data_IF_077345056501
#
_entry.id   IF_077345056501
#
_cell.length_a   1.000
_cell.length_b   1.000
_cell.length_c   1.000
_cell.angle_alpha   90.00
_cell.angle_beta   90.00
_cell.angle_gamma   90.00
#
_symmetry.space_group_name_H-M   'P 1'
#
loop_
_entity.id
_entity.type
_entity.pdbx_description
1 polymer ?
#
# COMPACT_ATOMS: atom_id res chain seq x y z
N UNK A 1 -0.21 14.67 -12.38
CA UNK A 1 -1.02 15.12 -11.10
C UNK A 1 -2.28 15.96 -10.83
N UNK A 2 -1.58 17.78 -10.80
CA UNK A 2 -2.74 18.56 -10.89
C UNK A 2 -3.96 18.29 -11.73
N UNK A 3 -3.87 18.27 -13.02
CA UNK A 3 -4.86 18.01 -14.30
C UNK A 3 -5.74 16.81 -13.71
N UNK A 4 -5.22 15.46 -13.17
CA UNK A 4 -6.04 14.82 -12.73
C UNK A 4 -6.45 14.59 -11.25
N UNK A 5 -5.78 15.24 -10.47
CA UNK A 5 -6.48 15.86 -9.37
C UNK A 5 -7.65 16.56 -9.59
N UNK A 6 -7.95 17.59 -10.00
CA UNK A 6 -8.62 18.16 -10.49
C UNK A 6 -10.05 17.79 -11.13
N UNK A 7 -10.16 17.13 -11.82
CA UNK A 7 -10.83 16.18 -12.75
C UNK A 7 -11.72 15.10 -11.82
N UNK A 8 -10.51 14.70 -10.86
CA UNK A 8 -11.41 13.26 -9.85
C UNK A 8 -12.00 14.36 -8.75
N UNK A 9 -10.80 15.28 -8.15
CA UNK A 9 -11.68 15.71 -7.49
C UNK A 9 -13.13 16.73 -6.99
N UNK A 10 -13.12 17.20 -8.67
CA UNK A 10 -14.21 18.38 -9.21
C UNK A 10 -13.59 19.48 -8.37
N UNK A 11 -12.70 20.30 -8.89
CA UNK A 11 -11.62 21.51 -7.73
C UNK A 11 -10.74 22.09 -9.28
N UNK A 12 -11.06 23.34 -8.72
CA UNK A 12 -10.34 24.34 -10.43
C UNK A 12 -9.18 24.09 -10.12
N UNK A 13 -8.93 23.92 -11.46
CA UNK A 13 -7.33 24.12 -12.16
C UNK A 13 -6.80 25.39 -12.24
N UNK A 14 -5.21 25.86 -11.41
CA UNK A 14 -4.92 27.05 -11.82
C UNK A 14 -3.57 26.85 -12.19
N UNK A 15 -2.73 28.03 -12.33
CA UNK A 15 -1.44 27.85 -12.70
C UNK A 15 -0.98 28.97 -11.99
N UNK A 16 0.34 28.20 -11.58
CA UNK A 16 1.11 28.96 -11.02
C UNK A 16 2.82 29.10 -11.35
N UNK A 17 2.84 30.46 -11.78
CA UNK A 17 4.22 30.67 -12.60
C UNK A 17 4.48 29.57 -13.71
N UNK A 18 5.97 29.75 -13.97
CA UNK A 18 6.38 28.93 -15.41
C UNK A 18 7.66 28.64 -15.65
N UNK A 19 7.97 27.16 -15.85
CA UNK A 19 8.75 26.34 -15.77
C UNK A 19 9.45 26.07 -17.36
N UNK A 20 10.49 26.81 -17.77
CA UNK A 20 11.10 26.44 -19.23
C UNK A 20 9.82 26.85 -20.14
N UNK A 21 9.42 28.19 -19.53
CA UNK A 21 8.36 29.09 -20.39
C UNK A 21 6.76 28.25 -20.36
N UNK A 22 6.69 26.86 -19.90
CA UNK A 22 5.11 26.11 -19.82
C UNK A 22 4.75 26.12 -18.28
N UNK A 23 3.59 26.77 -18.47
CA UNK A 23 2.86 27.14 -17.19
C UNK A 23 2.68 25.91 -16.32
N UNK A 24 2.73 26.36 -15.00
CA UNK A 24 2.88 25.17 -13.90
C UNK A 24 1.70 25.14 -13.71
N UNK A 25 0.80 23.47 -13.54
CA UNK A 25 -0.54 23.38 -13.50
C UNK A 25 -0.69 22.86 -11.97
N UNK A 26 -1.67 23.68 -11.31
CA UNK A 26 -1.80 23.84 -9.83
C UNK A 26 -3.31 23.04 -9.43
N UNK A 27 -3.39 22.56 -8.78
CA UNK A 27 -5.08 22.23 -8.07
C UNK A 27 -4.71 21.87 -6.33
N UNK A 28 -5.68 23.38 -5.75
CA UNK A 28 -5.48 23.31 -4.50
C UNK A 28 -6.78 23.03 -3.83
N UNK A 29 -6.45 22.34 -2.20
CA UNK A 29 -7.34 22.28 -1.63
C UNK A 29 -7.22 23.10 -0.24
N UNK A 30 -8.21 23.67 0.19
CA UNK A 30 -8.29 23.53 1.67
C UNK A 30 -7.54 22.98 3.08
N UNK A 31 -6.80 23.85 3.46
CA UNK A 31 -6.14 22.82 4.68
C UNK A 31 -6.54 21.95 5.61
N UNK A 32 -7.75 22.74 5.96
CA UNK A 32 -8.42 21.64 6.88
C UNK A 32 -9.36 20.40 6.37
N UNK A 33 -9.83 20.84 5.36
CA UNK A 33 -10.52 19.86 3.98
C UNK A 33 -9.61 18.87 3.32
N UNK A 34 -8.08 18.70 3.41
CA UNK A 34 -6.92 18.22 3.34
C UNK A 34 -7.50 16.28 3.10
N UNK A 35 -7.69 16.24 4.30
CA UNK A 35 -8.02 14.87 4.67
C UNK A 35 -9.43 14.02 3.98
N UNK A 36 -10.47 15.11 4.02
CA UNK A 36 -11.02 14.25 3.38
C UNK A 36 -11.09 14.39 1.45
N UNK A 37 -10.26 15.40 1.25
CA UNK A 37 -9.81 15.18 -0.39
C UNK A 37 -8.83 13.86 -0.61
N UNK A 38 -8.35 13.42 0.09
CA UNK A 38 -7.61 12.80 0.41
C UNK A 38 -8.02 11.16 0.29
N UNK A 39 -9.05 11.28 1.27
CA UNK A 39 -10.25 9.76 1.09
C UNK A 39 -11.10 9.71 -0.12
N UNK A 40 -11.20 10.94 -0.95
CA UNK A 40 -11.61 10.68 -2.04
C UNK A 40 -10.96 10.17 -2.82
N UNK A 41 -9.69 10.34 -3.26
CA UNK A 41 -8.65 10.12 -3.89
C UNK A 41 -8.19 8.64 -3.80
N UNK A 42 -8.27 8.25 -2.28
CA UNK A 42 -7.98 6.73 -1.95
C UNK A 42 -9.02 5.72 -2.25
N UNK A 43 -10.25 6.14 -2.13
CA UNK A 43 -11.27 5.45 -2.69
C UNK A 43 -11.17 5.44 -3.72
N UNK A 44 -11.31 6.50 -4.48
CA UNK A 44 -11.25 6.01 -6.51
C UNK A 44 -9.78 5.06 -6.57
N UNK A 45 -8.66 4.41 -5.73
CA UNK A 45 -7.67 3.80 -6.33
C UNK A 45 -6.77 4.25 -6.22
N UNK A 46 -6.73 5.88 -6.08
CA UNK A 46 -5.36 6.57 -5.84
C UNK A 46 -4.43 6.30 -4.86
N UNK A 47 -3.48 5.96 -5.05
CA UNK A 47 -1.88 6.15 -3.54
C UNK A 47 -1.76 8.07 -3.75
N UNK A 48 -1.34 8.40 -2.52
CA UNK A 48 -1.28 9.93 -2.49
C UNK A 48 -0.33 10.15 -1.24
N UNK A 49 1.20 10.80 -2.06
CA UNK A 49 2.16 11.11 -1.20
C UNK A 49 2.14 12.39 -0.40
N UNK A 50 1.95 12.52 0.89
CA UNK A 50 1.83 14.04 1.13
C UNK A 50 3.10 14.51 1.93
N UNK A 51 3.64 15.35 1.13
CA UNK A 51 4.68 16.46 1.25
C UNK A 51 4.65 17.37 2.35
N UNK A 52 5.48 17.62 3.34
CA UNK A 52 5.43 18.51 4.20
C UNK A 52 7.36 19.46 3.35
N UNK A 53 7.03 20.94 3.91
CA UNK A 53 8.32 21.54 4.19
C UNK A 53 8.90 21.27 5.71
N UNK A 54 10.02 21.21 5.18
CA UNK A 54 11.65 20.69 6.34
C UNK A 54 12.30 21.80 6.50
N UNK A 55 12.11 22.27 7.72
CA UNK A 55 13.36 23.81 8.32
C UNK A 55 12.54 25.15 8.18
N UNK A 56 13.16 26.16 8.60
CA UNK A 56 12.35 27.19 8.65
C UNK A 56 11.99 28.28 7.09
N UNK A 57 10.89 28.55 7.15
CA UNK A 57 10.68 29.13 6.08
C UNK A 57 11.72 30.78 5.62
N UNK A 58 12.37 30.90 4.89
CA UNK A 58 13.03 32.06 4.54
C UNK A 58 14.79 32.07 4.88
N UNK A 59 14.92 31.09 5.24
CA UNK A 59 16.52 30.52 6.07
C UNK A 59 17.89 30.13 5.37
N UNK A 60 17.43 30.36 4.06
CA UNK A 60 18.17 30.08 2.79
C UNK A 60 17.61 30.99 1.39
N UNK A 61 18.50 31.19 0.67
CA UNK A 61 18.18 31.80 -1.35
C UNK A 61 17.65 30.61 -2.16
N UNK A 62 17.65 29.96 -1.49
CA UNK A 62 16.81 28.71 -2.63
C UNK A 62 15.28 27.96 -2.11
N UNK A 63 14.43 27.32 -2.90
CA UNK A 63 12.76 26.63 -2.44
C UNK A 63 13.55 25.84 -1.31
N UNK A 64 12.48 26.34 -0.04
CA UNK A 64 11.99 24.83 1.29
C UNK A 64 12.69 23.38 0.86
N UNK A 65 13.27 23.00 0.96
CA UNK A 65 12.78 21.04 1.14
C UNK A 65 11.77 20.48 1.75
N UNK A 66 11.71 19.81 0.84
CA UNK A 66 10.46 19.08 0.95
C UNK A 66 9.99 17.64 1.17
N UNK A 67 10.02 16.83 1.74
CA UNK A 67 10.24 15.81 2.40
C UNK A 67 8.50 14.58 2.56
N UNK A 68 8.57 13.41 2.06
CA UNK A 68 7.58 12.67 1.94
C UNK A 68 7.41 12.07 3.46
N UNK A 69 6.21 12.53 3.96
CA UNK A 69 6.16 12.41 5.57
C UNK A 69 4.87 11.31 5.76
N UNK A 70 4.23 11.12 4.81
CA UNK A 70 3.14 10.02 4.77
C UNK A 70 2.65 9.51 3.33
N UNK A 71 2.55 8.36 3.24
CA UNK A 71 1.47 7.69 1.77
C UNK A 71 0.86 7.24 2.14
N UNK A 72 -0.51 7.77 1.90
CA UNK A 72 -1.94 6.75 1.55
C UNK A 72 -2.06 6.08 0.55
N UNK A 73 -2.85 4.68 0.98
CA UNK A 73 -3.14 3.79 -0.17
C UNK A 73 -4.59 3.81 -0.30
N UNK A 74 -5.10 2.70 -0.51
CA UNK A 74 -6.71 2.13 -0.45
C UNK A 74 -6.67 1.28 0.76
N UNK A 75 -5.57 0.51 0.83
CA UNK A 75 -5.39 -0.70 2.17
C UNK A 75 -4.83 0.43 3.44
N UNK A 76 -4.12 1.11 3.43
CA UNK A 76 -3.63 1.77 4.63
C UNK A 76 -4.37 3.15 4.74
N UNK A 77 -5.34 3.49 4.67
CA UNK A 77 -6.41 4.02 5.17
C UNK A 77 -7.06 3.80 6.48
N UNK A 78 -6.68 4.73 7.13
CA UNK A 78 -7.40 4.15 8.72
C UNK A 78 -8.21 5.36 9.13
N UNK A 79 -8.42 6.45 8.96
CA UNK A 79 -9.14 7.18 9.23
C UNK A 79 -10.65 6.64 9.62
N UNK A 80 -11.02 6.31 10.39
CA UNK A 80 -12.39 5.62 10.57
C UNK A 80 -13.88 6.50 10.20
N UNK A 81 -13.49 7.87 10.06
CA UNK A 81 -14.42 8.85 9.27
C UNK A 81 -14.80 8.61 8.37
N UNK A 82 -13.66 7.89 7.28
CA UNK A 82 -14.16 7.64 5.64
C UNK A 82 -14.64 6.13 5.53
N UNK A 83 -14.20 5.28 6.69
CA UNK A 83 -14.56 3.85 6.02
C UNK A 83 -15.80 4.14 7.21
N UNK A 84 -16.86 2.76 6.13
CA UNK A 84 -18.21 2.50 6.87
C UNK A 84 -18.32 1.98 7.63
N UNK A 85 -18.77 2.21 8.48
CA UNK A 85 -18.64 1.45 10.02
C UNK A 85 -18.44 -0.43 10.60
N UNK A 86 -18.68 -1.06 9.11
CA UNK A 86 -18.17 -2.38 8.69
C UNK A 86 -17.26 -2.93 7.87
N UNK A 87 -16.11 -2.14 7.48
CA UNK A 87 -15.41 -1.92 6.54
C UNK A 87 -14.38 -2.24 7.37
N UNK A 88 -13.66 -3.58 7.51
CA UNK A 88 -12.12 -4.26 8.12
C UNK A 88 -11.52 -3.62 6.80
N UNK A 89 -10.40 -2.54 6.73
CA UNK A 89 -9.77 -2.07 5.89
C UNK A 89 -8.61 -3.20 5.57
N UNK A 90 -8.13 -4.13 4.89
CA UNK A 90 -7.31 -5.27 5.25
C UNK A 90 -6.39 -4.97 3.27
N UNK A 91 -4.87 -5.34 3.90
CA UNK A 91 -4.16 -5.08 2.61
C UNK A 91 -3.80 -7.12 2.80
N UNK A 92 -3.78 -6.83 1.40
CA UNK A 92 -3.11 -8.17 1.15
C UNK A 92 -1.73 -8.70 0.19
N UNK A 93 -0.85 -9.09 0.84
CA UNK A 93 0.33 -9.77 -0.65
C UNK A 93 0.28 -10.98 -0.42
N UNK A 94 -0.05 -11.20 -2.07
CA UNK A 94 -0.02 -13.02 -2.28
C UNK A 94 1.95 -13.22 -3.17
N UNK A 95 2.21 -14.43 -2.76
CA UNK A 95 3.58 -14.83 -3.33
C UNK A 95 3.52 -16.00 -3.24
N UNK A 96 4.43 -16.51 -4.54
CA UNK A 96 4.42 -17.81 -4.65
C UNK A 96 5.58 -18.16 -5.28
N UNK A 97 6.09 -19.54 -4.64
CA UNK A 97 7.16 -20.68 -4.96
C UNK A 97 6.51 -21.53 -6.18
N UNK A 98 7.59 -22.40 -6.53
CA UNK A 98 7.51 -23.61 -7.37
C UNK A 98 6.52 -24.61 -7.01
N UNK A 99 5.76 -24.42 -6.06
CA UNK A 99 5.17 -25.23 -5.15
C UNK A 99 3.95 -25.24 -4.44
N UNK A 100 4.13 -23.94 -3.76
CA UNK A 100 3.12 -23.68 -2.92
C UNK A 100 3.10 -21.54 -3.25
N UNK A 101 1.41 -21.65 -2.96
CA UNK A 101 1.28 -20.19 -3.40
C UNK A 101 0.70 -19.56 -1.28
N UNK A 102 0.94 -18.54 -1.22
CA UNK A 102 0.74 -17.59 -0.18
C UNK A 102 0.04 -16.62 -0.26
N UNK A 103 -1.11 -16.66 1.19
CA UNK A 103 -1.34 -14.96 1.33
C UNK A 103 -0.85 -14.73 2.76
N UNK A 104 -0.52 -13.35 2.93
CA UNK A 104 -0.36 -13.10 3.74
C UNK A 104 -1.60 -11.49 3.89
N UNK A 105 -1.96 -11.36 5.40
CA UNK A 105 -2.69 -9.83 5.04
C UNK A 105 -2.74 -9.52 6.75
N UNK A 106 -3.22 -8.03 6.65
CA UNK A 106 -3.50 -7.18 7.63
C UNK A 106 -4.63 -6.34 7.84
N UNK A 107 -4.86 -5.65 8.98
CA UNK A 107 -5.46 -4.48 9.24
C UNK A 107 -4.66 -3.83 10.08
N UNK A 108 -4.92 -2.41 9.90
CA UNK A 108 -4.00 -1.52 10.53
C UNK A 108 -5.07 -1.20 11.65
N UNK A 109 -6.21 -1.21 11.40
CA UNK A 109 -7.46 -0.50 12.37
C UNK A 109 -7.44 -1.56 13.16
N UNK A 110 -7.30 -2.99 13.36
CA UNK A 110 -7.66 -4.22 14.56
C UNK A 110 -6.30 -4.84 14.63
N UNK A 111 -4.83 -4.10 14.36
CA UNK A 111 -3.65 -5.27 14.21
C UNK A 111 -3.59 -6.34 13.83
N UNK A 112 -4.63 -6.82 13.14
CA UNK A 112 -4.36 -8.30 12.74
C UNK A 112 -3.40 -7.94 11.56
N UNK A 113 -2.66 -9.28 11.78
CA UNK A 113 -1.29 -9.52 10.63
C UNK A 113 -1.00 -11.19 10.84
N UNK A 114 -1.78 -12.14 9.43
CA UNK A 114 -2.01 -13.29 9.34
C UNK A 114 -1.35 -13.79 7.75
N UNK A 115 -0.79 -14.91 7.61
CA UNK A 115 -0.29 -15.38 6.78
C UNK A 115 -1.20 -16.79 6.23
N UNK A 116 -1.57 -17.64 5.43
CA UNK A 116 -1.70 -18.72 5.11
C UNK A 116 -1.15 -19.44 3.74
N UNK A 117 -0.94 -20.73 4.33
CA UNK A 117 -0.54 -21.18 2.39
C UNK A 117 -2.15 -21.43 1.58
N UNK A 118 -2.05 -21.75 0.21
CA UNK A 118 -3.32 -21.80 -0.29
C UNK A 118 -2.82 -22.46 -1.69
N UNK A 119 -3.51 -22.89 -2.48
CA UNK A 119 -3.39 -23.53 -3.63
C UNK A 119 -4.17 -22.79 -4.34
N UNK A 120 -3.85 -22.50 -6.39
CA UNK A 120 -3.98 -21.66 -7.57
C UNK A 120 -5.63 -22.09 -7.37
N UNK A 121 -6.40 -23.26 -7.32
CA UNK A 121 -7.81 -23.38 -7.61
C UNK A 121 -8.31 -22.48 -6.60
N UNK A 122 -7.92 -22.50 -5.04
CA UNK A 122 -8.50 -21.86 -3.90
C UNK A 122 -8.47 -20.14 -3.35
N UNK A 123 -7.14 -19.92 -4.74
CA UNK A 123 -6.62 -18.26 -4.20
C UNK A 123 -7.76 -17.26 -4.59
N UNK A 124 -8.73 -17.44 -5.51
CA UNK A 124 -9.90 -16.67 -5.96
C UNK A 124 -10.79 -16.23 -4.52
N UNK A 125 -10.94 -17.57 -4.14
CA UNK A 125 -11.86 -17.82 -2.95
C UNK A 125 -11.50 -17.01 -1.67
N UNK A 126 -10.39 -17.68 -1.49
CA UNK A 126 -9.56 -16.65 -0.54
C UNK A 126 -9.39 -15.42 -0.29
N UNK A 127 -9.52 -15.06 -1.76
CA UNK A 127 -8.88 -13.38 -1.87
C UNK A 127 -10.44 -12.63 -1.76
N UNK A 128 -11.21 -13.83 -1.91
CA UNK A 128 -12.70 -12.70 -2.44
C UNK A 128 -13.49 -12.64 -0.77
N UNK A 129 -12.96 -13.62 -0.03
CA UNK A 129 -13.28 -13.87 1.51
C UNK A 129 -12.85 -12.66 2.29
N UNK A 130 -11.26 -12.59 2.28
CA UNK A 130 -10.35 -11.60 2.80
C UNK A 130 -11.50 -9.86 2.58
N UNK A 131 -11.50 -10.03 1.69
CA UNK A 131 -12.33 -8.70 1.03
C UNK A 131 -11.40 -7.57 0.99
N UNK A 132 -9.73 -7.92 0.49
CA UNK A 132 -9.03 -6.82 0.80
C UNK A 132 -9.73 -5.24 0.02
N UNK A 133 -8.91 -4.24 0.25
CA UNK A 133 -9.12 -3.19 0.13
C UNK A 133 -8.14 -2.96 -1.35
N UNK A 134 -6.64 -3.86 -0.71
CA UNK A 134 -5.28 -3.67 -1.67
C UNK A 134 -4.49 -4.67 -1.68
N UNK A 135 -4.39 -5.78 -2.99
CA UNK A 135 -3.53 -6.46 -2.69
C UNK A 135 -2.22 -6.36 -3.82
N UNK A 136 -1.01 -6.41 -3.20
CA UNK A 136 0.21 -6.80 -3.53
C UNK A 136 0.76 -7.89 -4.12
N UNK A 137 1.37 -7.78 -5.03
CA UNK A 137 1.79 -8.41 -6.19
C UNK A 137 3.30 -8.00 -6.41
N UNK A 138 4.14 -9.41 -7.20
CA UNK A 138 5.37 -9.39 -7.78
C UNK A 138 5.46 -8.87 -8.70
N UNK A 139 6.19 -7.71 -9.30
CA UNK A 139 5.86 -7.28 -10.42
C UNK A 139 6.26 -8.75 -11.72
N UNK A 140 5.40 -8.48 -12.80
CA UNK A 140 5.20 -9.54 -13.66
C UNK A 140 5.07 -11.05 -13.30
N UNK A 141 4.13 -10.75 -12.31
CA UNK A 141 3.54 -12.02 -11.46
C UNK A 141 1.93 -10.93 -11.93
N UNK A 142 0.83 -12.47 -12.25
CA UNK A 142 -0.41 -12.01 -12.03
C UNK A 142 -1.46 -13.04 -11.01
N UNK A 143 -2.36 -12.61 -11.07
CA UNK A 143 -3.44 -13.65 -10.28
C UNK A 143 -4.08 -14.68 -11.29
N UNK A 144 -4.63 -15.57 -11.13
CA UNK A 144 -4.59 -16.57 -11.30
C UNK A 144 -6.09 -16.41 -12.41
N UNK A 145 -6.63 -17.04 -13.87
CA UNK A 145 -7.60 -16.96 -14.28
C UNK A 145 -8.77 -16.77 -14.07
N UNK A 146 -9.78 -16.45 -13.49
CA UNK A 146 -10.97 -16.64 -13.41
C UNK A 146 -11.12 -15.44 -11.32
N UNK A 147 -9.97 -15.06 -11.40
CA UNK A 147 -9.97 -13.86 -10.39
C UNK A 147 -10.56 -12.39 -10.74
N UNK A 148 -11.90 -12.56 -11.14
CA UNK A 148 -12.72 -11.40 -11.47
C UNK A 148 -12.22 -10.39 -10.10
N UNK A 149 -11.68 -9.18 -10.56
CA UNK A 149 -11.26 -8.45 -9.72
C UNK A 149 -12.56 -7.81 -8.81
N UNK A 150 -12.08 -7.90 -7.39
CA UNK A 150 -13.11 -7.85 -6.40
C UNK A 150 -12.57 -5.88 -6.44
N UNK A 151 -13.42 -5.24 -5.55
CA UNK A 151 -13.14 -3.88 -5.70
C UNK A 151 -11.67 -3.49 -5.62
N UNK A 152 -10.96 -4.31 -5.18
CA UNK A 152 -9.57 -4.09 -4.63
C UNK A 152 -8.60 -3.68 -5.77
N UNK A 153 -7.55 -2.61 -5.60
CA UNK A 153 -6.93 -2.35 -5.72
C UNK A 153 -5.42 -3.22 -5.96
N UNK A 154 -5.23 -3.59 -7.10
CA UNK A 154 -3.95 -4.10 -7.18
C UNK A 154 -2.34 -3.01 -7.12
N UNK A 155 -1.47 -3.47 -5.86
CA UNK A 155 -0.43 -2.94 -6.44
C UNK A 155 0.66 -3.80 -6.66
N UNK A 156 1.77 -3.27 -7.52
CA UNK A 156 3.37 -3.91 -7.64
C UNK A 156 3.86 -3.41 -6.96
N UNK A 157 4.61 -4.88 -6.78
CA UNK A 157 6.23 -4.31 -5.95
C UNK A 157 7.16 -4.91 -7.02
N UNK A 158 8.20 -4.54 -6.25
CA UNK A 158 9.62 -5.50 -7.12
C UNK A 158 9.97 -6.64 -6.46
N UNK A 159 10.05 -7.67 -7.61
CA UNK A 159 9.70 -9.02 -6.95
C UNK A 159 10.83 -9.27 -5.87
N UNK A 160 12.05 -8.31 -5.34
CA UNK A 160 12.77 -8.80 -4.48
C UNK A 160 12.64 -8.59 -2.93
N UNK A 161 11.05 -7.73 -3.07
CA UNK A 161 10.66 -7.87 -1.70
C UNK A 161 9.90 -8.68 -1.29
N UNK A 162 9.41 -9.50 -2.44
CA UNK A 162 8.98 -11.20 -2.11
C UNK A 162 9.97 -12.09 -1.57
N UNK A 163 11.17 -11.78 -1.56
CA UNK A 163 12.13 -13.28 -1.34
C UNK A 163 12.15 -13.43 -0.13
N UNK A 164 11.68 -14.56 0.67
CA UNK A 164 12.29 -15.28 1.28
C UNK A 164 13.18 -14.91 2.81
N UNK A 165 14.48 -14.68 2.39
CA UNK A 165 15.55 -13.94 3.07
C UNK A 165 15.28 -12.98 3.62
N UNK A 166 14.80 -11.92 2.42
CA UNK A 166 14.39 -10.59 3.42
C UNK A 166 13.14 -10.29 3.46
N UNK A 167 12.88 -11.34 3.50
CA UNK A 167 11.36 -11.35 4.43
C UNK A 167 11.43 -12.17 5.93
N UNK A 168 12.06 -12.82 6.26
CA UNK A 168 12.57 -13.23 7.30
C UNK A 168 13.58 -12.29 8.34
N UNK A 169 14.52 -11.74 7.80
CA UNK A 169 14.95 -10.51 8.15
C UNK A 169 14.27 -9.73 8.84
N UNK A 170 13.15 -8.97 8.05
CA UNK A 170 12.55 -7.84 8.17
C UNK A 170 11.69 -8.17 9.31
N UNK A 171 11.03 -9.41 9.53
CA UNK A 171 10.26 -10.31 10.04
C UNK A 171 10.53 -10.39 11.49
N UNK A 172 11.95 -11.09 11.43
CA UNK A 172 12.77 -11.57 13.31
C UNK A 172 13.34 -10.14 13.61
N UNK A 173 13.63 -8.67 12.74
CA UNK A 173 13.90 -7.92 13.37
C UNK A 173 12.98 -6.94 13.52
N UNK A 174 11.48 -7.00 13.16
CA UNK A 174 10.55 -6.32 13.40
C UNK A 174 9.65 -6.73 14.98
N UNK A 175 9.84 -7.98 14.85
CA UNK A 175 9.05 -8.91 16.01
C UNK A 175 9.87 -8.99 17.32
N UNK A 176 11.56 -8.74 16.96
CA UNK A 176 12.34 -8.84 17.88
C UNK A 176 12.77 -10.57 18.91
N UNK A 177 12.77 -11.38 17.25
CA UNK A 177 12.74 -12.64 17.77
C UNK A 177 14.31 -13.21 16.73
N UNK A 178 14.66 -14.47 17.07
CA UNK A 178 15.72 -15.11 16.60
C UNK A 178 15.59 -15.68 15.39
N UNK A 179 14.19 -16.37 15.03
CA UNK A 179 13.88 -16.76 14.14
C UNK A 179 11.93 -16.77 13.97
N UNK A 180 11.62 -17.35 12.97
CA UNK A 180 9.94 -17.42 12.46
C UNK A 180 9.18 -18.96 13.24
N UNK A 181 9.97 -19.82 13.71
CA UNK A 181 9.76 -21.27 14.37
C UNK A 181 8.56 -20.72 15.32
N UNK A 182 8.71 -20.21 16.02
CA UNK A 182 7.50 -19.74 17.22
C UNK A 182 6.28 -19.39 16.64
N UNK A 183 6.12 -18.68 14.78
CA UNK A 183 4.68 -18.23 14.46
C UNK A 183 4.54 -19.34 13.16
N UNK A 184 5.05 -21.02 13.38
CA UNK A 184 5.05 -21.75 12.50
C UNK A 184 5.32 -21.25 10.94
N UNK A 185 6.49 -20.41 11.02
CA UNK A 185 7.01 -20.36 9.73
C UNK A 185 8.81 -21.03 9.31
N UNK A 186 8.58 -21.90 9.68
CA UNK A 186 9.62 -22.63 9.28
C UNK A 186 9.94 -23.73 8.17
N UNK A 187 11.02 -23.59 7.62
CA UNK A 187 10.82 -25.48 6.25
C UNK A 187 10.74 -24.41 5.47
N UNK A 188 11.22 -24.83 3.96
CA UNK A 188 11.17 -24.54 2.99
C UNK A 188 9.81 -24.10 2.20
N UNK A 189 8.61 -24.93 2.89
CA UNK A 189 7.20 -24.93 2.53
C UNK A 189 6.90 -23.61 2.78
N UNK A 190 7.31 -22.55 3.85
CA UNK A 190 6.92 -21.76 4.15
C UNK A 190 7.54 -20.35 3.68
N UNK A 191 9.02 -20.48 2.56
CA UNK A 191 9.31 -19.62 1.97
C UNK A 191 8.31 -18.37 1.34
N UNK A 192 7.15 -18.93 0.83
CA UNK A 192 6.18 -18.35 0.22
C UNK A 192 5.61 -17.45 0.68
N UNK A 193 5.10 -18.25 1.78
CA UNK A 193 4.51 -16.93 2.93
C UNK A 193 5.49 -16.47 3.76
N UNK A 194 6.68 -16.58 3.91
CA UNK A 194 7.51 -15.52 4.81
C UNK A 194 8.18 -14.37 3.67
N UNK A 195 7.91 -14.75 2.78
CA UNK A 195 8.14 -13.61 1.32
C UNK A 195 7.10 -12.90 1.22
N UNK A 196 5.84 -13.04 1.46
CA UNK A 196 4.49 -12.20 1.20
C UNK A 196 4.58 -11.59 2.48
N UNK A 197 4.77 -12.09 3.81
CA UNK A 197 4.54 -11.43 5.21
C UNK A 197 5.55 -10.28 5.18
N UNK A 198 7.25 -10.46 4.85
CA UNK A 198 7.72 -9.54 4.70
C UNK A 198 7.63 -8.47 3.75
N UNK A 199 6.61 -8.69 2.40
CA UNK A 199 6.64 -7.72 1.32
C UNK A 199 5.36 -7.16 2.13
N UNK A 200 4.64 -7.55 2.83
CA UNK A 200 3.17 -6.47 3.40
C UNK A 200 3.70 -6.02 4.41
N UNK A 201 4.73 -5.97 5.53
CA UNK A 201 5.41 -5.45 6.23
C UNK A 201 6.40 -4.27 5.77
N UNK A 202 6.94 -4.75 5.09
CA UNK A 202 7.69 -3.73 4.26
C UNK A 202 6.57 -2.67 3.79
N UNK A 203 5.53 -2.94 3.16
CA UNK A 203 4.86 -1.89 2.33
C UNK A 203 3.22 -1.22 3.62
N UNK A 204 3.42 -1.60 4.66
CA UNK A 204 2.74 -0.62 5.81
C UNK A 204 3.50 0.42 6.60
N UNK A 205 4.92 -0.07 6.73
CA UNK A 205 5.67 0.29 7.45
C UNK A 205 6.38 1.57 6.76
N UNK A 206 5.76 1.94 5.17
CA UNK A 206 6.45 3.07 4.29
C UNK A 206 5.20 4.71 4.98
#
# INVERSE_FOLDING_TARGET
DAVEAAKLLDITLTTRGQMDGVPIKMAGVPFHAAEQYLARLVKMGKSVAVCEQVGEVGAGKGPVERKVVRIVTPGTLTDAAFLEDKETNRIAAVNADKKHIAIAWASLQSGEFKTKLTTADKLADELARLQAAEILLPEGKSLPDGFHATSANITRLNSWQFAADAGAKLLTEYFGCQDLHGFGLDGKEHEAAVGAAGALLNYIRL
#
